data_IF_303201118544
#
_entry.id   IF_303201118544
#
_cell.length_a   1.000
_cell.length_b   1.000
_cell.length_c   1.000
_cell.angle_alpha   90.00
_cell.angle_beta   90.00
_cell.angle_gamma   90.00
#
_symmetry.space_group_name_H-M   'P 1'
#
loop_
_entity.id
_entity.type
_entity.pdbx_description
1 polymer ?
#
# COMPACT_ATOMS: atom_id res chain seq x y z
N UNK A 1 -14.34 -6.68 16.38
CA UNK A 1 -13.97 -7.63 14.56
C UNK A 1 -13.28 -6.09 14.04
N UNK A 2 -12.51 -6.65 13.21
CA UNK A 2 -11.89 -5.74 12.04
C UNK A 2 -13.75 -5.69 11.37
N UNK A 3 -12.98 -3.65 10.84
CA UNK A 3 -14.28 -3.29 10.23
C UNK A 3 -14.10 -3.27 8.76
N UNK A 4 -13.11 -3.93 8.08
CA UNK A 4 -12.68 -4.39 6.62
C UNK A 4 -11.49 -5.23 6.67
N UNK A 5 -11.69 -6.45 5.36
CA UNK A 5 -10.91 -7.48 5.21
C UNK A 5 -10.16 -7.12 3.89
N UNK A 6 -8.58 -7.89 3.87
CA UNK A 6 -8.30 -7.31 2.75
C UNK A 6 -8.51 -8.33 1.38
N UNK A 7 -9.09 -8.27 0.85
CA UNK A 7 -9.47 -8.65 -0.75
C UNK A 7 -8.36 -8.48 -1.96
N UNK A 8 -8.39 -9.51 -2.59
CA UNK A 8 -7.91 -9.39 -3.92
C UNK A 8 -8.93 -8.65 -5.21
N UNK A 9 -7.94 -7.29 -5.80
CA UNK A 9 -8.86 -6.99 -7.03
C UNK A 9 -9.53 -8.23 -7.92
N UNK A 10 -10.85 -8.02 -8.74
CA UNK A 10 -11.25 -8.73 -9.38
C UNK A 10 -12.35 -7.37 -10.23
N UNK A 11 -12.49 -8.04 -11.14
CA UNK A 11 -13.60 -7.19 -11.89
C UNK A 11 -15.03 -7.36 -11.01
N UNK A 12 -15.20 -7.63 -10.14
CA UNK A 12 -16.38 -7.96 -9.43
C UNK A 12 -16.44 -6.61 -8.44
N UNK A 13 -15.07 -5.97 -8.66
CA UNK A 13 -14.69 -4.50 -7.74
C UNK A 13 -14.16 -3.80 -8.44
N UNK A 14 -14.50 -3.42 -9.80
CA UNK A 14 -13.99 -2.21 -10.99
C UNK A 14 -15.38 -0.95 -10.81
N UNK A 15 -16.62 -1.26 -10.36
CA UNK A 15 -17.19 -0.02 -9.67
C UNK A 15 -17.20 0.77 -8.43
N UNK A 16 -16.41 0.01 -7.94
CA UNK A 16 -16.15 0.37 -6.41
C UNK A 16 -14.23 0.82 -6.43
N UNK A 17 -13.51 0.60 -6.96
CA UNK A 17 -12.29 1.14 -8.12
C UNK A 17 -12.16 2.18 -8.39
N UNK A 18 -13.32 2.39 -9.33
CA UNK A 18 -13.17 3.75 -9.99
C UNK A 18 -13.76 4.84 -8.82
N UNK A 19 -15.25 4.33 -8.15
CA UNK A 19 -15.81 5.45 -7.71
C UNK A 19 -13.91 5.96 -6.74
N UNK A 20 -13.52 4.34 -5.59
CA UNK A 20 -12.26 5.27 -5.14
C UNK A 20 -11.31 6.07 -5.64
N UNK A 21 -10.77 6.10 -6.77
CA UNK A 21 -9.89 6.62 -7.96
C UNK A 21 -10.70 8.34 -8.10
N UNK A 22 -12.17 8.38 -8.33
CA UNK A 22 -12.53 9.02 -8.54
C UNK A 22 -12.91 10.65 -7.34
N UNK A 23 -12.73 9.58 -6.36
CA UNK A 23 -12.54 10.88 -4.95
C UNK A 23 -11.30 11.24 -4.27
N UNK A 24 -10.32 9.89 -4.98
CA UNK A 24 -8.86 10.48 -4.78
C UNK A 24 -8.78 11.49 -5.74
N UNK A 25 -8.85 11.72 -7.16
CA UNK A 25 -8.71 12.75 -7.88
C UNK A 25 -9.25 13.95 -7.61
N UNK A 26 -10.53 14.04 -7.43
CA UNK A 26 -11.26 14.84 -6.56
C UNK A 26 -10.47 15.60 -5.56
N UNK A 27 -10.05 14.66 -4.39
CA UNK A 27 -9.07 15.22 -3.39
C UNK A 27 -8.04 16.07 -3.57
N UNK A 28 -7.33 15.76 -5.49
CA UNK A 28 -5.80 16.42 -5.52
C UNK A 28 -4.99 15.34 -4.69
N UNK A 29 -5.19 14.55 -4.99
CA UNK A 29 -4.51 13.54 -3.45
C UNK A 29 -3.58 12.61 -4.88
N UNK A 30 -2.23 12.56 -3.77
CA UNK A 30 -1.49 11.29 -5.21
C UNK A 30 -1.90 9.44 -4.31
N UNK A 31 -1.95 8.84 -5.36
CA UNK A 31 -2.17 7.49 -4.76
C UNK A 31 -1.09 6.64 -4.79
N UNK A 32 -1.09 5.70 -3.57
CA UNK A 32 0.26 5.13 -2.95
C UNK A 32 -0.03 3.81 -3.23
N UNK A 33 0.65 2.81 -3.34
CA UNK A 33 0.60 1.37 -3.61
C UNK A 33 -0.36 1.29 -4.67
N UNK A 34 0.61 -0.21 -5.38
CA UNK A 34 0.09 -0.94 -6.76
C UNK A 34 -0.33 -0.24 -7.74
N UNK A 35 -0.05 1.03 -8.41
CA UNK A 35 0.48 2.03 -9.29
C UNK A 35 -1.04 2.03 -10.30
N UNK A 36 -2.34 1.80 -9.83
CA UNK A 36 -3.28 2.05 -10.11
C UNK A 36 -3.47 3.02 -11.12
N UNK A 37 -2.82 4.05 -11.04
CA UNK A 37 -2.65 5.87 -12.03
C UNK A 37 -2.25 5.05 -13.42
N UNK A 38 -1.16 4.66 -13.62
CA UNK A 38 -0.59 4.17 -14.47
C UNK A 38 -1.21 3.22 -15.64
N UNK A 39 -2.16 2.69 -15.67
CA UNK A 39 -2.81 1.64 -16.37
C UNK A 39 -4.22 2.88 -16.61
N UNK A 40 -4.01 2.55 -17.86
CA UNK A 40 -5.47 2.73 -18.79
C UNK A 40 -6.61 2.38 -18.58
N UNK A 41 -6.52 1.44 -17.87
CA UNK A 41 -8.20 0.69 -17.31
C UNK A 41 -8.00 -0.02 -16.21
N UNK A 42 -8.95 -0.25 -15.42
CA UNK A 42 -8.80 -1.23 -14.05
C UNK A 42 -8.92 -2.54 -14.49
N UNK A 43 -9.20 -3.13 -15.64
CA UNK A 43 -9.02 -4.38 -15.79
C UNK A 43 -7.67 -4.61 -16.01
N UNK A 44 -6.84 -4.03 -16.56
CA UNK A 44 -5.49 -3.80 -17.45
C UNK A 44 -4.71 -4.20 -15.92
N UNK A 45 -5.04 -2.81 -15.05
CA UNK A 45 -4.55 -3.11 -14.09
C UNK A 45 -4.14 -4.28 -12.89
N UNK A 46 -5.88 -4.83 -13.00
CA UNK A 46 -6.33 -5.93 -12.02
C UNK A 46 -5.29 -7.19 -12.36
N UNK A 47 -4.94 -7.17 -14.23
CA UNK A 47 -4.90 -8.55 -14.52
C UNK A 47 -2.95 -8.35 -14.40
N UNK A 48 -2.52 -6.58 -13.82
CA UNK A 48 -1.09 -6.70 -13.37
C UNK A 48 -0.88 -7.14 -12.13
N UNK A 49 -2.03 -6.54 -11.27
CA UNK A 49 -1.70 -7.25 -10.21
C UNK A 49 -1.37 -8.62 -9.85
N UNK A 50 -2.28 -9.46 -10.66
CA UNK A 50 -1.78 -11.04 -10.35
C UNK A 50 -0.96 -11.56 -11.19
N UNK A 51 -0.41 -10.56 -12.02
CA UNK A 51 0.72 -10.78 -12.87
C UNK A 51 2.80 -11.28 -11.99
N UNK A 52 3.27 -11.94 -12.40
CA UNK A 52 4.78 -12.24 -11.62
C UNK A 52 5.52 -10.96 -11.19
N UNK A 53 6.56 -11.49 -10.68
CA UNK A 53 7.64 -10.27 -10.46
C UNK A 53 8.57 -10.52 -11.78
N UNK A 54 9.17 -9.39 -12.20
CA UNK A 54 9.40 -9.09 -13.32
C UNK A 54 8.68 -8.47 -14.57
N UNK A 55 7.08 -8.87 -14.46
CA UNK A 55 6.55 -8.11 -15.27
C UNK A 55 6.51 -6.61 -15.38
N UNK A 56 6.79 -6.14 -16.59
CA UNK A 56 7.23 -4.76 -16.98
C UNK A 56 6.07 -3.40 -16.33
N UNK A 57 5.94 -2.75 -16.05
CA UNK A 57 5.34 -1.40 -15.62
C UNK A 57 4.62 -0.61 -16.47
N UNK A 58 3.73 0.00 -16.99
CA UNK A 58 3.48 1.01 -18.33
C UNK A 58 5.01 2.25 -18.02
N UNK A 59 5.61 2.37 -17.12
CA UNK A 59 6.66 2.91 -17.12
C UNK A 59 7.95 2.37 -17.86
N UNK A 60 8.42 0.78 -17.96
CA UNK A 60 9.02 -0.01 -18.81
C UNK A 60 9.92 -0.40 -17.37
N UNK A 61 9.44 -0.38 -16.10
CA UNK A 61 10.28 -0.55 -14.72
C UNK A 61 9.68 -1.98 -14.58
N UNK A 62 10.53 -3.01 -14.20
CA UNK A 62 9.59 -4.19 -13.74
C UNK A 62 9.50 -4.55 -12.40
N UNK A 63 8.18 -4.99 -12.46
CA UNK A 63 7.87 -5.41 -10.42
C UNK A 63 8.72 -5.85 -10.41
N UNK A 64 8.81 -5.95 -8.84
CA UNK A 64 8.74 -7.00 -7.90
C UNK A 64 7.93 -8.29 -7.26
N UNK A 65 8.06 -9.08 -7.00
CA UNK A 65 7.10 -10.01 -6.33
C UNK A 65 6.49 -8.95 -5.47
N UNK A 66 5.04 -9.48 -5.51
CA UNK A 66 4.33 -8.08 -4.66
C UNK A 66 2.70 -9.08 -4.36
N UNK A 67 1.78 -8.22 -3.29
CA UNK A 67 0.29 -8.66 -3.34
C UNK A 67 -0.38 -7.61 -3.71
N UNK A 68 -1.15 -7.49 -4.13
CA UNK A 68 -2.10 -6.24 -3.79
C UNK A 68 -3.50 -6.56 -3.40
N UNK A 69 -3.89 -5.98 -2.65
CA UNK A 69 -5.51 -6.01 -1.93
C UNK A 69 -6.51 -4.50 -1.67
N UNK A 70 -7.81 -4.51 -1.61
CA UNK A 70 -8.65 -3.82 -1.40
C UNK A 70 -8.84 -4.07 -0.06
N UNK A 71 -8.88 -2.73 0.76
CA UNK A 71 -9.44 -2.62 1.96
C UNK A 71 -11.03 -3.11 2.23
N UNK A 72 -11.28 -3.96 1.85
CA UNK A 72 -13.54 -3.99 1.55
C UNK A 72 -14.12 -3.71 3.14
N UNK A 73 -14.81 -3.09 3.10
CA UNK A 73 -15.88 -2.80 4.11
C UNK A 73 -17.16 -3.87 3.95
N UNK A 74 -17.54 -4.75 3.90
CA UNK A 74 -18.61 -5.76 3.44
C UNK A 74 -19.72 -5.14 3.83
N UNK A 75 -19.82 -4.39 5.33
CA UNK A 75 -21.54 -3.81 5.98
C UNK A 75 -21.64 -2.89 4.47
N UNK A 76 -21.05 -1.82 4.12
CA UNK A 76 -21.19 -1.08 2.69
C UNK A 76 -20.96 -1.21 1.37
N UNK A 77 -20.30 -2.87 1.33
CA UNK A 77 -19.62 -3.10 -0.07
C UNK A 77 -18.75 -2.12 -0.90
N UNK A 78 -18.24 -1.70 -0.16
CA UNK A 78 -17.14 -0.25 -0.26
C UNK A 78 -15.78 -0.65 -0.14
N UNK A 79 -14.64 0.12 -1.73
CA UNK A 79 -13.66 0.21 -0.80
C UNK A 79 -13.02 1.63 0.14
N UNK A 80 -12.38 1.16 1.14
CA UNK A 80 -11.45 2.22 2.11
C UNK A 80 -10.55 2.17 1.82
N UNK A 81 -9.93 1.92 1.08
CA UNK A 81 -8.63 1.82 0.85
C UNK A 81 -7.53 0.61 -0.29
N UNK A 82 -6.49 1.10 -0.27
CA UNK A 82 -5.94 0.00 -1.05
C UNK A 82 -4.11 -0.45 -0.63
N UNK A 83 -3.38 -1.27 -0.58
CA UNK A 83 -2.26 -1.97 0.15
C UNK A 83 -1.26 -2.74 -0.92
N UNK A 84 -0.44 -2.33 -1.10
CA UNK A 84 0.09 -3.43 -1.56
C UNK A 84 1.78 -3.42 -0.99
N UNK A 85 2.02 -5.21 -1.17
CA UNK A 85 2.70 -5.88 -0.20
C UNK A 85 3.89 -6.24 -1.28
N UNK A 86 5.26 -5.59 -1.05
CA UNK A 86 6.66 -6.19 -1.82
C UNK A 86 6.88 -7.45 -1.10
N UNK A 87 7.21 -8.46 -1.84
CA UNK A 87 7.83 -9.79 -1.07
C UNK A 87 9.68 -9.28 -1.28
N UNK A 88 9.62 -8.63 -1.70
CA UNK A 88 11.62 -8.71 -2.29
C UNK A 88 11.57 -6.68 -2.34
N UNK A 89 12.67 -6.59 -1.98
CA UNK A 89 12.86 -5.11 -2.11
C UNK A 89 14.45 -5.09 -3.67
N UNK A 90 14.04 -4.27 -4.43
CA UNK A 90 15.06 -3.69 -5.56
C UNK A 90 15.81 -2.52 -4.76
N UNK A 91 16.66 -1.93 -5.62
CA UNK A 91 17.48 -0.87 -5.04
C UNK A 91 16.84 0.44 -4.86
N UNK A 92 15.75 1.04 -5.59
CA UNK A 92 14.62 1.73 -5.46
C UNK A 92 14.05 1.54 -4.18
N UNK A 93 13.51 0.34 -3.90
CA UNK A 93 12.55 -0.09 -3.03
C UNK A 93 13.12 0.21 -2.20
N UNK A 94 14.71 -0.23 -1.31
CA UNK A 94 15.77 -0.01 -0.46
C UNK A 94 15.45 1.25 0.12
N UNK A 95 15.45 2.34 -0.81
CA UNK A 95 15.56 3.65 -0.93
C UNK A 95 14.47 4.89 -0.24
N UNK A 96 13.33 4.14 -1.33
CA UNK A 96 12.08 4.72 -1.17
C UNK A 96 11.00 3.66 -2.32
N UNK A 97 9.99 3.44 -0.71
CA UNK A 97 8.76 3.27 -0.92
C UNK A 97 8.80 1.77 -0.24
N UNK A 98 9.86 1.06 0.05
CA UNK A 98 9.83 -0.33 0.77
C UNK A 98 9.18 -1.29 1.08
N UNK A 99 8.57 -2.32 1.70
CA UNK A 99 7.74 -3.50 1.47
C UNK A 99 6.32 -2.97 1.52
N UNK A 100 5.79 -1.79 1.94
CA UNK A 100 4.38 -1.81 1.86
C UNK A 100 4.38 -0.13 1.75
N UNK A 101 3.24 -0.02 0.50
CA UNK A 101 2.87 1.22 0.50
C UNK A 101 1.20 1.16 0.23
N UNK A 102 0.60 2.34 0.43
CA UNK A 102 -0.87 2.37 0.86
C UNK A 102 -1.37 3.36 0.90
N UNK A 103 -2.89 3.58 0.43
CA UNK A 103 -3.43 4.98 0.58
C UNK A 103 -5.20 4.56 1.22
N UNK A 104 -5.24 5.53 1.80
CA UNK A 104 -7.12 5.48 2.24
C UNK A 104 -8.16 6.11 1.34
N UNK A 105 -9.36 5.93 1.36
CA UNK A 105 -9.74 6.50 0.65
C UNK A 105 -10.49 8.24 1.74
N UNK A 106 -10.57 9.02 0.78
CA UNK A 106 -10.29 10.81 1.71
C UNK A 106 -11.50 10.33 2.59
N UNK A 107 -12.38 10.54 2.49
CA UNK A 107 -13.67 10.14 3.29
C UNK A 107 -13.55 9.12 5.08
N UNK A 108 -12.26 8.52 4.68
CA UNK A 108 -11.58 7.55 5.59
C UNK A 108 -10.98 7.87 6.50
N UNK A 109 -10.66 9.14 6.13
CA UNK A 109 -9.31 9.49 6.84
C UNK A 109 -9.55 10.03 8.29
N UNK A 110 -8.71 10.03 9.51
CA UNK A 110 -8.60 9.82 10.85
C UNK A 110 -9.46 8.95 11.29
N UNK A 111 -9.85 8.08 10.91
CA UNK A 111 -10.90 7.21 11.23
C UNK A 111 -10.38 5.62 11.57
N UNK A 112 -8.69 5.77 11.26
CA UNK A 112 -8.73 4.30 12.07
C UNK A 112 -8.26 3.44 10.78
N UNK A 113 -9.01 3.43 9.78
CA UNK A 113 -8.74 2.27 8.79
C UNK A 113 -7.42 2.11 7.96
N UNK A 114 -6.28 3.15 8.00
CA UNK A 114 -4.96 2.93 7.68
C UNK A 114 -4.39 1.97 8.95
N UNK A 115 -4.31 2.47 9.98
CA UNK A 115 -3.96 1.86 10.67
C UNK A 115 -4.17 -0.18 10.86
N UNK A 116 -5.70 -0.06 10.69
CA UNK A 116 -6.76 -1.45 10.99
C UNK A 116 -5.92 -2.10 9.42
N UNK A 117 -5.60 -1.39 8.31
CA UNK A 117 -5.65 -1.91 7.35
C UNK A 117 -4.10 -2.89 7.47
N UNK A 118 -3.38 -1.49 7.74
CA UNK A 118 -1.73 -2.01 8.00
C UNK A 118 -1.62 -3.45 8.86
N UNK A 119 -2.17 -3.33 9.82
CA UNK A 119 -2.31 -4.38 10.54
C UNK A 119 -2.71 -5.91 9.89
N UNK A 120 -3.75 -5.68 8.85
CA UNK A 120 -3.80 -6.71 8.46
C UNK A 120 -2.88 -7.29 7.23
N UNK A 121 -2.13 -6.32 7.10
CA UNK A 121 -1.40 -6.94 5.82
C UNK A 121 0.16 -7.41 6.72
N UNK A 122 0.37 -6.80 7.88
CA UNK A 122 1.43 -7.80 8.52
C UNK A 122 1.02 -8.96 8.74
N UNK A 123 -0.33 -9.25 9.39
CA UNK A 123 -0.50 -10.64 9.12
C UNK A 123 -0.32 -11.47 7.99
N UNK A 124 -0.69 -10.97 6.81
CA UNK A 124 -0.38 -11.50 4.97
C UNK A 124 1.54 -11.61 5.30
N UNK A 125 2.18 -10.57 5.32
CA UNK A 125 3.66 -11.01 5.30
C UNK A 125 3.96 -11.92 6.49
N UNK A 126 3.60 -12.43 7.72
CA UNK A 126 3.50 -13.20 8.57
C UNK A 126 3.30 -14.46 7.79
N UNK A 127 2.39 -14.61 7.09
CA UNK A 127 1.92 -15.78 5.96
C UNK A 127 2.88 -15.69 5.38
N UNK A 128 3.72 -14.79 4.43
CA UNK A 128 4.67 -15.16 3.44
C UNK A 128 5.69 -15.36 4.19
N UNK A 129 6.20 -15.45 5.48
CA UNK A 129 7.32 -15.73 5.86
C UNK A 129 8.27 -14.18 5.67
N UNK A 130 7.62 -12.71 5.44
CA UNK A 130 8.55 -11.92 6.17
C UNK A 130 8.49 -11.29 7.34
N UNK A 131 10.24 -11.23 7.90
CA UNK A 131 10.13 -11.37 9.04
C UNK A 131 10.60 -9.56 9.80
N UNK A 132 11.34 -9.43 8.43
CA UNK A 132 11.60 -7.30 8.72
C UNK A 132 11.12 -6.90 7.50
N UNK A 133 10.64 -6.03 7.39
CA UNK A 133 9.71 -4.71 6.92
C UNK A 133 10.21 -3.43 6.94
N UNK A 134 10.45 -3.14 5.82
CA UNK A 134 11.13 -1.62 6.03
C UNK A 134 9.89 -0.96 5.69
N UNK A 135 9.30 -0.08 5.87
CA UNK A 135 8.62 1.22 5.06
C UNK A 135 8.84 2.47 5.69
N UNK A 136 8.63 3.13 4.16
CA UNK A 136 8.55 4.71 4.26
C UNK A 136 7.90 5.63 4.30
N UNK A 137 8.18 6.77 4.67
CA UNK A 137 7.18 8.42 4.71
C UNK A 137 7.90 9.23 4.59
N UNK A 138 7.46 10.81 4.21
CA UNK A 138 8.15 11.73 4.40
C UNK A 138 7.61 12.07 5.78
N UNK A 139 8.99 12.67 6.36
CA UNK A 139 9.03 13.76 7.53
C UNK A 139 7.89 14.34 7.52
N UNK A 140 7.30 14.88 6.85
CA UNK A 140 5.96 15.76 6.68
C UNK A 140 4.71 15.52 6.56
N UNK A 141 4.48 13.69 7.00
CA UNK A 141 3.23 13.09 6.44
C UNK A 141 3.20 12.53 8.40
N UNK A 142 3.04 13.05 9.31
CA UNK A 142 2.50 12.21 10.23
C UNK A 142 1.66 11.69 10.44
N UNK A 143 0.26 11.76 9.83
CA UNK A 143 -0.52 10.49 9.37
C UNK A 143 0.13 9.47 8.94
N UNK A 144 0.73 9.29 8.25
CA UNK A 144 1.51 7.53 8.03
C UNK A 144 2.75 7.27 8.78
N UNK A 145 3.46 8.16 9.20
CA UNK A 145 4.44 8.59 10.65
C UNK A 145 3.55 7.55 11.57
N UNK A 146 2.64 8.46 12.52
CA UNK A 146 1.69 7.90 13.41
C UNK A 146 0.88 5.90 13.02
N UNK A 147 0.54 5.69 11.93
CA UNK A 147 -0.01 4.48 11.51
C UNK A 147 0.81 3.34 11.48
N UNK A 148 2.43 3.78 10.87
CA UNK A 148 3.57 2.66 10.91
C UNK A 148 3.61 2.68 12.70
N UNK A 149 3.99 3.71 13.39
CA UNK A 149 4.26 3.82 15.14
C UNK A 149 3.66 2.58 15.33
N UNK A 150 2.22 3.09 15.43
CA UNK A 150 1.23 2.46 15.86
C UNK A 150 0.86 0.71 15.97
N UNK A 151 1.26 0.26 14.78
CA UNK A 151 1.92 -1.35 14.46
C UNK A 151 3.21 -1.68 14.58
N UNK A 152 3.76 -1.19 15.21
CA UNK A 152 5.16 -1.72 15.83
C UNK A 152 6.19 -1.20 15.14
N UNK A 153 6.23 -0.03 14.30
CA UNK A 153 7.09 0.46 13.10
C UNK A 153 8.44 1.35 13.97
N UNK A 154 9.33 1.29 14.24
CA UNK A 154 10.82 1.79 14.75
C UNK A 154 11.16 3.09 13.72
N UNK A 155 11.22 4.08 13.94
CA UNK A 155 12.26 4.69 12.90
C UNK A 155 13.76 4.78 13.64
N UNK A 156 14.09 4.19 12.38
CA UNK A 156 15.87 3.74 12.08
C UNK A 156 16.51 4.83 11.88
N UNK A 157 16.42 5.53 10.46
CA UNK A 157 16.93 7.04 9.98
C UNK A 157 16.10 7.99 9.04
N UNK A 158 16.35 8.52 9.11
CA UNK A 158 16.19 9.43 7.87
C UNK A 158 17.19 10.00 6.86
N UNK A 159 16.79 9.38 5.79
CA UNK A 159 17.87 9.20 4.29
C UNK A 159 17.64 10.64 3.05
N UNK A 160 18.22 10.82 2.22
CA UNK A 160 17.92 11.61 1.58
C UNK A 160 17.87 10.95 0.04
N UNK A 161 16.86 10.58 -0.24
CA UNK A 161 16.19 10.35 -1.81
C UNK A 161 15.74 11.17 -3.06
N UNK A 162 16.85 11.67 -3.64
CA UNK A 162 16.71 12.79 -4.99
C UNK A 162 15.80 14.37 -4.08
N UNK A 163 16.66 14.49 -3.24
CA UNK A 163 16.99 15.53 -2.39
C UNK A 163 15.60 16.08 -1.15
N UNK A 164 15.53 14.83 -1.22
CA UNK A 164 14.06 14.62 -0.40
C UNK A 164 14.32 13.99 0.86
N UNK A 165 13.82 14.50 1.92
CA UNK A 165 14.00 13.38 3.19
C UNK A 165 12.88 12.28 3.01
N UNK A 166 13.37 11.18 3.58
CA UNK A 166 12.29 10.19 3.66
C UNK A 166 12.89 9.42 4.90
N UNK A 167 11.96 9.20 5.83
CA UNK A 167 11.86 8.59 7.16
C UNK A 167 11.69 6.70 6.56
N UNK A 168 12.97 6.14 7.34
CA UNK A 168 12.80 4.63 7.26
C UNK A 168 12.54 3.95 8.61
N UNK A 169 11.61 3.72 8.37
CA UNK A 169 10.94 2.72 9.88
C UNK A 169 11.14 0.89 9.52
N UNK A 170 11.45 0.13 10.32
CA UNK A 170 11.85 -1.19 10.79
C UNK A 170 10.30 -1.67 11.21
N UNK A 171 10.09 -2.43 11.08
CA UNK A 171 8.81 -3.38 11.35
C UNK A 171 9.73 -4.92 11.55
N UNK A 172 9.81 -5.44 12.92
CA UNK A 172 9.84 -6.94 13.49
C UNK A 172 9.01 -7.60 13.77
N UNK A 173 9.06 -8.77 12.96
CA UNK A 173 7.66 -9.81 13.28
C UNK A 173 8.32 -10.47 13.98
N UNK A 174 8.00 -11.07 15.37
CA UNK A 174 8.33 -12.46 16.18
C UNK A 174 8.35 -13.73 15.35
N UNK A 175 8.76 -14.81 15.70
CA UNK A 175 8.60 -16.39 14.93
C UNK A 175 7.59 -16.41 14.82
#
# INVERSE_FOLDING_TARGET
MPRIRLVKPTLAHESAIRAYLDAVHAAGLPLHGAVLEQFPDIASWIAFCDAPGGTLMPNGVAKVADSTYLAWDDATAQMRGIINIRHELNDFLRQYGGHIGYSVHPACWNQGYATEMLALALQQCDALGLRELLLTCSPDNPASRRVIEKNGGVLENIVEFQRNPVCHYRIRRGA
#
